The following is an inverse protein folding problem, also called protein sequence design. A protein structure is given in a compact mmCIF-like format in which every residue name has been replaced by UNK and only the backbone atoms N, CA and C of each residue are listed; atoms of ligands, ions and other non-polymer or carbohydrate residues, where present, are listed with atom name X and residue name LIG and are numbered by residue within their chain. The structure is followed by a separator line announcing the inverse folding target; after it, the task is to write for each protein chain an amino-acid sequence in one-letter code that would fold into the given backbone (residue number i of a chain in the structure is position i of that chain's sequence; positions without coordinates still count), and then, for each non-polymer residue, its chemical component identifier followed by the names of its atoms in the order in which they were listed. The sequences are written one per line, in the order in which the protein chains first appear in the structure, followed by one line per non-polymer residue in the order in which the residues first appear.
data_IF_823725437537
#
_entry.id   IF_823725437537
#
_cell.length_a   1.000
_cell.length_b   1.000
_cell.length_c   1.000
_cell.angle_alpha   90.00
_cell.angle_beta   90.00
_cell.angle_gamma   90.00
#
_symmetry.space_group_name_H-M   'P 1'
#
loop_
_entity.id
_entity.type
_entity.pdbx_description
1 polymer ?
#
# COMPACT_ATOMS: atom_id res chain seq x y z
N UNK A 1 12.14 13.10 -7.81
CA UNK A 1 11.94 12.76 -7.02
C UNK A 1 10.52 11.72 -7.26
N UNK A 2 10.23 10.67 -6.54
CA UNK A 2 8.67 10.23 -6.39
C UNK A 2 8.10 11.32 -5.97
N UNK A 3 6.33 11.14 -6.68
CA UNK A 3 5.51 11.78 -5.98
C UNK A 3 5.21 11.33 -4.30
N UNK A 4 5.10 11.66 -3.47
CA UNK A 4 4.04 11.31 -2.25
C UNK A 4 3.86 10.08 -2.55
N UNK A 5 3.13 9.12 -1.48
CA UNK A 5 2.23 8.11 -1.25
C UNK A 5 1.10 8.80 -1.20
N UNK A 6 0.07 8.78 -2.06
CA UNK A 6 -1.04 8.93 -1.90
C UNK A 6 -2.77 8.04 -1.25
N UNK A 7 -2.08 7.37 -0.18
CA UNK A 7 -2.79 6.38 0.47
C UNK A 7 -2.81 6.76 1.65
N UNK A 8 -3.63 6.74 2.66
CA UNK A 8 -3.70 6.34 3.76
C UNK A 8 -4.73 4.67 4.27
N UNK A 9 -3.92 4.27 5.53
CA UNK A 9 -4.07 2.99 5.84
C UNK A 9 -5.43 2.63 6.77
N UNK A 10 -6.27 2.07 6.15
CA UNK A 10 -7.49 2.11 6.83
C UNK A 10 -7.44 0.63 7.50
N UNK A 11 -7.06 -0.12 7.39
CA UNK A 11 -6.89 -1.77 8.19
C UNK A 11 -6.01 -2.62 7.34
N UNK A 12 -5.67 -3.85 7.87
CA UNK A 12 -5.42 -4.93 7.57
C UNK A 12 -7.08 -5.95 7.48
N UNK A 13 -6.99 -7.03 6.81
CA UNK A 13 -7.88 -8.34 6.92
C UNK A 13 -7.57 -9.59 6.88
N UNK A 14 -6.93 -10.70 7.58
CA UNK A 14 -6.40 -11.88 7.47
C UNK A 14 -7.13 -13.23 7.18
N UNK A 15 -6.83 -13.59 6.07
CA UNK A 15 -7.69 -15.21 6.20
C UNK A 15 -6.78 -16.41 5.61
N UNK A 16 -6.59 -16.79 6.94
CA UNK A 16 -4.67 -17.88 6.69
C UNK A 16 -4.12 -17.26 6.21
N UNK A 17 -3.33 -17.49 5.48
CA UNK A 17 -2.20 -16.49 4.83
C UNK A 17 -2.31 -15.23 3.77
N UNK A 18 -3.64 -15.70 3.54
CA UNK A 18 -4.32 -13.96 2.64
C UNK A 18 -4.07 -13.01 3.22
N UNK A 19 -3.32 -12.10 3.31
CA UNK A 19 -3.23 -10.79 3.57
C UNK A 19 -3.62 -9.45 2.92
N UNK A 20 -4.62 -9.34 2.91
CA UNK A 20 -5.87 -7.93 2.66
C UNK A 20 -5.30 -6.94 3.06
N UNK A 21 -5.22 -5.53 2.39
CA UNK A 21 -4.92 -3.71 3.18
C UNK A 21 -5.63 -3.18 2.34
N UNK A 22 -6.23 -2.20 3.15
CA UNK A 22 -7.16 -1.28 2.40
C UNK A 22 -6.81 -0.41 2.66
N UNK A 23 -6.88 0.54 1.71
CA UNK A 23 -6.23 1.95 1.49
C UNK A 23 -6.97 2.93 0.99
N UNK A 24 -7.23 4.00 1.86
CA UNK A 24 -7.74 5.18 1.51
C UNK A 24 -7.01 5.77 0.41
N UNK A 25 -7.82 6.55 -0.42
CA UNK A 25 -7.18 7.27 -1.66
C UNK A 25 -8.19 8.28 -1.73
N UNK A 26 -8.34 9.65 -1.27
CA UNK A 26 -9.04 10.34 -1.38
C UNK A 26 -10.42 9.75 -0.78
N UNK A 27 -11.89 9.63 -1.37
CA UNK A 27 -13.42 9.16 -1.66
C UNK A 27 -13.28 7.85 -1.65
N UNK A 28 -12.46 7.27 -2.11
CA UNK A 28 -12.32 5.46 -2.80
C UNK A 28 -11.16 4.91 -1.55
N UNK A 29 -11.27 3.72 -1.05
CA UNK A 29 -11.40 2.40 -0.58
C UNK A 29 -10.96 1.60 -1.67
N UNK A 30 -9.68 1.11 -1.14
CA UNK A 30 -9.20 0.07 -2.19
C UNK A 30 -8.58 -1.22 -1.28
N UNK A 31 -9.20 -2.57 -1.72
CA UNK A 31 -8.29 -3.49 -1.04
C UNK A 31 -7.11 -3.99 -2.11
N UNK A 32 -6.12 -4.39 -1.28
CA UNK A 32 -5.12 -5.04 -2.20
C UNK A 32 -3.70 -5.69 -1.33
N UNK A 33 -3.73 -6.94 -2.04
CA UNK A 33 -2.65 -7.67 -1.62
C UNK A 33 -1.16 -7.57 -2.28
N UNK A 34 0.04 -8.03 -1.44
CA UNK A 34 1.76 -7.63 -1.73
C UNK A 34 1.39 -8.54 -3.46
N UNK A 35 2.15 -7.43 -4.10
CA UNK A 35 1.94 -7.66 -5.37
C UNK A 35 1.33 -6.63 -6.73
N UNK A 36 0.04 -6.41 -5.84
CA UNK A 36 -1.18 -5.58 -6.57
C UNK A 36 -0.47 -4.05 -6.79
N UNK A 37 -1.03 -3.71 -7.49
CA UNK A 37 -0.86 -2.31 -8.54
C UNK A 37 -2.10 -1.63 -8.42
N UNK A 38 -2.16 -0.43 -7.45
CA UNK A 38 -3.14 0.55 -7.38
C UNK A 38 -2.85 1.98 -7.77
N UNK A 39 -3.24 2.39 -8.82
CA UNK A 39 -2.99 3.48 -9.41
C UNK A 39 -1.73 3.72 -10.20
N UNK A 40 -0.34 3.70 -9.71
CA UNK A 40 0.60 3.91 -10.25
C UNK A 40 2.04 3.34 -8.95
N UNK A 41 1.29 2.90 -8.28
CA UNK A 41 2.04 1.95 -7.05
C UNK A 41 1.91 0.61 -6.62
N UNK A 42 2.76 -0.14 -6.53
CA UNK A 42 2.78 -1.83 -6.68
C UNK A 42 3.32 -1.50 -4.94
N UNK A 43 2.46 -2.21 -4.28
CA UNK A 43 2.54 -2.70 -2.75
C UNK A 43 3.22 -3.96 -2.72
N UNK A 44 4.88 -3.55 -2.22
CA UNK A 44 5.87 -4.34 -2.50
C UNK A 44 5.62 -5.89 -1.32
N UNK A 45 5.53 -4.92 0.20
CA UNK A 45 5.35 -5.56 1.15
C UNK A 45 4.71 -4.41 1.81
N UNK A 46 4.49 -6.06 2.99
CA UNK A 46 3.34 -5.49 4.14
C UNK A 46 4.12 -5.51 5.56
N UNK A 47 4.66 -4.53 5.99
CA UNK A 47 5.30 -5.06 7.50
C UNK A 47 4.37 -4.95 9.24
N UNK A 48 4.82 -5.21 10.10
CA UNK A 48 3.53 -4.73 11.24
C UNK A 48 3.52 -3.14 11.30
N UNK A 49 4.01 -2.00 11.04
CA UNK A 49 3.83 -1.31 11.10
C UNK A 49 4.07 0.20 9.80
N UNK A 50 4.45 -0.57 8.90
CA UNK A 50 4.89 -0.48 7.58
C UNK A 50 4.55 -0.93 5.71
N UNK A 51 4.04 0.04 5.44
CA UNK A 51 3.65 -0.66 3.82
C UNK A 51 4.83 -0.07 3.18
N UNK A 52 5.56 -1.18 2.28
CA UNK A 52 6.44 -0.28 0.87
C UNK A 52 5.96 -0.73 -0.53
N UNK A 53 5.87 0.49 -0.98
CA UNK A 53 5.54 0.21 -2.39
C UNK A 53 6.35 1.24 -3.23
N UNK A 54 6.82 0.63 -4.84
CA UNK A 54 7.05 1.21 -6.25
C UNK A 54 6.08 1.72 -6.59
N UNK A 55 6.31 3.04 -6.97
CA UNK A 55 6.21 3.98 -7.88
C UNK A 55 6.80 3.74 -9.32
N UNK A 56 5.88 3.31 -9.89
CA UNK A 56 6.26 2.30 -10.98
C UNK A 56 6.97 3.10 -12.30
N UNK A 57 6.43 4.29 -12.44
CA UNK A 57 6.39 5.27 -13.86
C UNK A 57 8.02 5.72 -13.52
N UNK A 58 8.97 5.95 -12.13
CA UNK A 58 10.70 6.02 -11.95
C UNK A 58 11.20 5.04 -11.40
N UNK A 59 10.59 3.65 -11.32
CA UNK A 59 11.35 2.17 -10.36
C UNK A 59 12.03 3.41 -9.37
N UNK A 60 10.93 3.70 -8.27
CA UNK A 60 11.62 4.08 -7.12
C UNK A 60 10.30 3.68 -5.78
N UNK A 61 10.84 3.03 -4.78
CA UNK A 61 10.38 2.45 -3.83
C UNK A 61 10.38 3.81 -2.37
N UNK A 62 9.26 3.73 -2.27
CA UNK A 62 8.95 4.64 -0.51
C UNK A 62 8.01 3.26 0.19
N UNK A 63 8.15 4.16 1.49
CA UNK A 63 7.63 3.63 2.78
C UNK A 63 6.47 4.39 3.25
N UNK A 64 5.46 3.77 3.64
CA UNK A 64 4.10 4.24 4.59
C UNK A 64 4.09 3.74 5.79
N UNK A 65 4.53 4.52 6.94
CA UNK A 65 4.32 4.19 8.24
C UNK A 65 2.52 4.52 8.37
N UNK A 66 2.10 3.70 9.13
CA UNK A 66 0.69 3.52 10.04
C UNK A 66 0.86 3.43 11.32
N UNK A 67 -0.10 4.01 12.38
CA UNK A 67 -0.62 3.53 13.76
C UNK A 67 -1.37 2.13 13.43
N UNK A 68 -0.76 1.08 14.18
CA UNK A 68 -1.65 -0.34 14.21
C UNK A 68 -2.82 0.23 15.30
#
# INVERSE_FOLDING_TARGET
MPPPIPFGYVGKWQEGEALTVFLSQGPKVHSVHQGDVVAQWRLDEIGPGLLTFTYLPMDKQQTMRFAQ
#
